data_IF_602977968558
#
_entry.id   IF_602977968558
#
_cell.length_a   1.000
_cell.length_b   1.000
_cell.length_c   1.000
_cell.angle_alpha   90.00
_cell.angle_beta   90.00
_cell.angle_gamma   90.00
#
_symmetry.space_group_name_H-M   'P 1'
#
loop_
_entity.id
_entity.type
_entity.pdbx_description
1 polymer ?
#
# COMPACT_ATOMS: atom_id res chain seq x y z
N UNK A 1 4.01 -1.18 9.02
CA UNK A 1 3.31 -1.58 10.38
C UNK A 1 1.92 -1.06 10.99
N UNK A 2 1.05 -1.87 11.73
CA UNK A 2 -0.25 -1.23 12.21
C UNK A 2 0.11 -1.25 13.40
N UNK A 3 -0.36 0.07 14.41
CA UNK A 3 -0.43 0.11 15.54
C UNK A 3 -1.73 -0.33 16.16
N UNK A 4 -1.77 -1.04 17.18
CA UNK A 4 -2.59 -1.50 17.83
C UNK A 4 -3.26 -0.85 18.88
N UNK A 5 -4.58 -0.82 19.01
CA UNK A 5 -4.96 -0.20 20.18
C UNK A 5 -5.58 1.58 19.96
N UNK A 6 -5.57 2.42 18.47
CA UNK A 6 -6.32 3.60 18.53
C UNK A 6 -7.71 3.74 18.36
N UNK A 7 -8.13 2.54 19.51
CA UNK A 7 -9.63 3.06 19.53
C UNK A 7 -10.64 3.98 20.15
N UNK A 8 -10.90 5.01 18.96
CA UNK A 8 -11.68 6.51 19.48
C UNK A 8 -12.66 5.95 19.91
N UNK A 9 -13.75 5.16 19.82
CA UNK A 9 -15.04 4.88 20.14
C UNK A 9 -15.29 5.28 21.68
N UNK A 10 -14.81 6.03 22.10
CA UNK A 10 -15.22 6.65 23.43
C UNK A 10 -16.52 6.31 24.09
N UNK A 11 -17.74 6.03 23.02
CA UNK A 11 -18.80 5.61 23.49
C UNK A 11 -18.87 4.21 24.33
N UNK A 12 -17.81 3.34 23.51
CA UNK A 12 -18.00 2.09 24.34
C UNK A 12 -17.12 1.52 25.38
N UNK A 13 -16.16 2.42 25.71
CA UNK A 13 -15.49 3.11 26.91
C UNK A 13 -16.47 2.75 28.47
N UNK A 14 -17.99 3.47 28.02
CA UNK A 14 -18.62 3.72 28.83
C UNK A 14 -19.50 2.52 28.97
N UNK A 15 -20.03 1.92 28.10
CA UNK A 15 -21.63 1.35 27.91
C UNK A 15 -21.42 0.20 27.28
N UNK A 16 -20.31 -1.05 28.03
CA UNK A 16 -20.63 -2.47 27.87
C UNK A 16 -19.19 -3.10 27.82
N UNK A 17 -18.83 -4.67 28.47
CA UNK A 17 -18.59 -5.60 28.40
C UNK A 17 -18.56 -6.22 26.93
N UNK A 18 -17.53 -6.08 25.51
CA UNK A 18 -17.67 -6.78 25.15
C UNK A 18 -17.84 -8.61 25.23
N UNK A 19 -18.67 -9.37 24.83
CA UNK A 19 -18.37 -11.00 24.85
C UNK A 19 -17.19 -11.18 23.03
N UNK A 20 -17.46 -10.42 22.48
CA UNK A 20 -16.44 -10.88 21.26
C UNK A 20 -16.37 -9.54 20.09
N UNK A 21 -15.20 -9.64 19.58
CA UNK A 21 -15.24 -8.37 18.91
C UNK A 21 -13.77 -8.89 17.63
N UNK A 22 -14.60 -8.97 16.75
CA UNK A 22 -13.28 -9.34 15.32
C UNK A 22 -12.57 -8.22 14.72
N UNK A 23 -13.44 -6.76 14.74
CA UNK A 23 -13.27 -5.79 14.22
C UNK A 23 -12.13 -5.18 14.86
N UNK A 24 -10.73 -4.79 13.77
CA UNK A 24 -9.60 -4.05 14.82
C UNK A 24 -9.73 -2.56 14.16
N UNK A 25 -9.49 -1.53 15.10
CA UNK A 25 -9.30 -0.47 14.70
C UNK A 25 -7.56 0.11 14.78
N UNK A 26 -6.81 0.44 14.36
CA UNK A 26 -5.51 1.25 14.33
C UNK A 26 -4.90 1.90 12.91
N UNK A 27 -3.96 2.70 13.37
CA UNK A 27 -3.19 3.20 12.29
C UNK A 27 -2.53 2.07 11.67
N UNK A 28 -2.46 2.47 10.00
CA UNK A 28 -2.08 1.29 9.39
C UNK A 28 -1.12 2.27 7.89
N UNK A 29 0.37 2.02 8.22
CA UNK A 29 1.23 1.72 7.14
C UNK A 29 1.62 0.93 5.98
N UNK A 30 1.65 0.42 4.63
CA UNK A 30 2.04 -0.49 3.81
C UNK A 30 2.89 0.55 2.81
N UNK A 31 3.79 -0.23 2.35
CA UNK A 31 4.98 0.34 1.05
C UNK A 31 4.71 -0.78 -0.09
N UNK A 32 4.88 -0.39 -1.08
CA UNK A 32 4.86 -1.47 -2.42
C UNK A 32 6.02 -0.51 -3.35
N UNK A 33 6.90 -1.18 -3.85
CA UNK A 33 8.01 -1.42 -4.46
C UNK A 33 7.02 -1.16 -6.33
N UNK A 34 7.35 -0.39 -7.13
CA UNK A 34 5.79 -0.16 -8.24
C UNK A 34 6.58 0.28 -9.60
N UNK A 35 8.33 -0.15 -9.61
CA UNK A 35 9.24 0.28 -10.50
C UNK A 35 9.80 1.28 -10.14
N UNK A 36 10.71 1.70 -11.88
CA UNK A 36 11.38 3.16 -11.54
C UNK A 36 10.78 3.75 -13.07
N UNK A 37 10.62 4.87 -13.30
CA UNK A 37 9.91 6.08 -14.08
C UNK A 37 8.95 6.14 -13.64
N UNK A 38 7.64 6.27 -12.52
CA UNK A 38 6.87 6.60 -12.09
C UNK A 38 7.00 8.22 -11.65
N UNK A 39 5.93 8.79 -12.41
CA UNK A 39 5.61 10.30 -12.08
C UNK A 39 4.89 10.78 -11.06
N UNK A 40 4.55 11.28 -9.91
CA UNK A 40 4.10 11.39 -9.27
C UNK A 40 2.62 12.02 -9.66
N UNK A 41 2.67 13.02 -10.65
CA UNK A 41 1.50 13.49 -11.24
C UNK A 41 0.61 12.29 -12.01
N UNK A 42 1.34 11.75 -12.54
CA UNK A 42 0.20 10.41 -13.13
C UNK A 42 -0.02 9.29 -12.13
N UNK A 43 -0.19 9.70 -11.01
CA UNK A 43 -0.73 8.74 -10.34
C UNK A 43 -2.03 8.95 -9.67
N UNK A 44 -3.25 8.23 -9.80
CA UNK A 44 -4.45 8.98 -9.32
C UNK A 44 -4.94 8.10 -8.39
N UNK A 45 -5.95 8.19 -7.87
CA UNK A 45 -6.45 7.11 -6.55
C UNK A 45 -8.16 8.08 -6.48
N UNK A 46 -8.84 7.02 -5.90
CA UNK A 46 -9.88 6.82 -5.58
C UNK A 46 -10.14 5.92 -4.21
N UNK A 47 -11.12 6.66 -3.48
CA UNK A 47 -12.03 6.09 -2.43
C UNK A 47 -13.40 5.72 -2.62
N UNK A 48 -14.15 4.78 -2.72
CA UNK A 48 -15.55 4.24 -1.90
C UNK A 48 -15.57 3.22 -2.01
N UNK A 49 -16.74 2.85 -1.10
CA UNK A 49 -17.37 1.91 -0.32
C UNK A 49 -16.65 1.04 0.22
N UNK A 50 -15.78 1.48 1.27
CA UNK A 50 -14.57 1.23 1.92
C UNK A 50 -13.49 0.89 1.26
N UNK A 51 -12.98 0.78 -0.09
CA UNK A 51 -11.61 0.71 -0.74
C UNK A 51 -11.40 1.81 -1.88
N UNK A 52 -9.70 1.91 -1.21
CA UNK A 52 -8.85 3.00 -2.32
C UNK A 52 -8.37 1.92 -3.06
N UNK A 53 -8.93 2.76 -4.44
CA UNK A 53 -7.96 2.00 -5.71
C UNK A 53 -6.72 3.67 -5.89
N UNK A 54 -5.98 2.82 -6.41
CA UNK A 54 -4.45 3.70 -7.15
C UNK A 54 -4.11 2.63 -8.37
N UNK A 55 -4.28 4.29 -9.38
CA UNK A 55 -4.00 3.52 -10.75
C UNK A 55 -2.47 4.04 -11.01
N UNK A 56 -1.58 3.20 -11.08
CA UNK A 56 -0.09 3.23 -11.18
C UNK A 56 0.20 3.10 -12.87
N UNK A 57 0.49 3.99 -13.91
CA UNK A 57 0.55 4.17 -15.29
C UNK A 57 2.02 3.20 -15.49
N UNK A 58 2.14 2.10 -15.68
CA UNK A 58 3.56 1.57 -16.55
C UNK A 58 3.88 2.40 -17.35
N UNK A 59 5.27 2.85 -17.34
CA UNK A 59 6.21 3.68 -18.65
C UNK A 59 6.40 2.10 -19.39
N UNK A 60 6.08 2.48 -20.98
CA UNK A 60 6.59 1.46 -21.95
C UNK A 60 7.73 1.27 -21.59
N UNK A 61 8.41 -0.23 -21.64
CA UNK A 61 9.61 -0.45 -21.80
C UNK A 61 9.91 -0.29 -23.14
N UNK A 62 11.18 0.55 -23.09
CA UNK A 62 12.15 0.28 -24.60
C UNK A 62 12.69 -0.58 -24.53
N UNK A 63 12.16 -1.14 -25.46
CA UNK A 63 13.22 -2.85 -25.82
C UNK A 63 14.52 -2.39 -25.66
N UNK A 64 15.44 -3.27 -24.44
CA UNK A 64 16.64 -2.89 -24.49
C UNK A 64 17.27 -3.97 -24.85
N UNK A 65 17.91 -3.48 -25.90
CA UNK A 65 18.59 -4.70 -26.80
C UNK A 65 19.52 -5.32 -26.17
N UNK A 66 19.93 -6.74 -25.81
CA UNK A 66 20.33 -7.16 -24.81
C UNK A 66 21.55 -7.63 -25.17
N UNK A 67 22.52 -6.35 -24.81
CA UNK A 67 23.72 -6.75 -25.22
C UNK A 67 24.25 -7.87 -24.15
N UNK A 68 24.81 -8.99 -24.57
CA UNK A 68 25.42 -9.75 -23.83
C UNK A 68 26.92 -9.20 -23.47
N UNK A 69 26.87 -8.65 -21.90
CA UNK A 69 27.84 -8.53 -21.55
C UNK A 69 28.60 -9.84 -20.94
N UNK A 70 29.62 -10.02 -21.98
CA UNK A 70 30.76 -11.74 -21.21
C UNK A 70 31.38 -10.72 -20.36
N UNK A 71 31.38 -11.42 -19.42
CA UNK A 71 32.49 -10.97 -17.75
C UNK A 71 33.76 -11.96 -18.22
N UNK A 72 34.69 -12.22 -19.00
CA UNK A 72 35.75 -13.25 -18.78
C UNK A 72 36.17 -13.21 -17.31
N UNK A 73 36.62 -14.40 -17.04
CA UNK A 73 37.26 -14.93 -15.90
C UNK A 73 38.62 -15.30 -15.84
N UNK A 74 39.64 -14.44 -15.01
CA UNK A 74 41.10 -15.13 -14.93
C UNK A 74 41.02 -16.02 -14.08
#
# INVERSE_FOLDING_TARGET
>A
EAAKGLDKDEKDKKSGKYIRRERYAGSMSRSFYVGEGVTQEDIHAKYEHGVLKLSIPKKEEQKKVEKSNYIAIE
#
